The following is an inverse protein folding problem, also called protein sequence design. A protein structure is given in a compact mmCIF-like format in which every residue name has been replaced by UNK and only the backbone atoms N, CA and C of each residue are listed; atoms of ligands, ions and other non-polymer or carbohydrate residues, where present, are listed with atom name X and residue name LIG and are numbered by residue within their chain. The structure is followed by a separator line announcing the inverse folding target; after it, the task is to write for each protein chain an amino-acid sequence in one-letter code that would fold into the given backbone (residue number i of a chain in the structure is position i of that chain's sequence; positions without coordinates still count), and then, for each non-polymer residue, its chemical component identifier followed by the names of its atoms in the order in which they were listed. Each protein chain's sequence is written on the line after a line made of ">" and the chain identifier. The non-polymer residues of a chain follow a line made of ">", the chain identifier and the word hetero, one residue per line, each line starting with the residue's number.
data_IF_917038228050
#
_entry.id   IF_917038228050
#
_cell.length_a   1.000
_cell.length_b   1.000
_cell.length_c   1.000
_cell.angle_alpha   90.00
_cell.angle_beta   90.00
_cell.angle_gamma   90.00
#
_symmetry.space_group_name_H-M   'P 1'
#
loop_
_entity.id
_entity.type
_entity.pdbx_description
1 polymer ?
#
# COMPACT_ATOMS: atom_id res chain seq x y z
N UNK A 1 -6.06 9.02 -16.01
CA UNK A 1 -6.90 8.48 -14.98
C UNK A 1 -5.98 8.40 -13.93
N UNK A 2 -6.13 8.49 -12.85
CA UNK A 2 -6.02 7.93 -11.72
C UNK A 2 -5.83 6.52 -11.17
N UNK A 3 -7.16 6.06 -11.47
CA UNK A 3 -7.59 4.75 -11.22
C UNK A 3 -6.79 3.76 -12.11
N UNK A 4 -6.50 4.16 -13.45
CA UNK A 4 -5.85 3.09 -14.34
C UNK A 4 -4.23 2.99 -13.86
N UNK A 5 -3.50 4.59 -13.48
CA UNK A 5 -2.22 3.79 -12.49
C UNK A 5 -2.54 3.43 -11.59
N UNK A 6 -3.21 3.54 -10.67
CA UNK A 6 -3.19 2.86 -10.06
C UNK A 6 -3.12 1.43 -9.90
N UNK A 7 -4.22 0.84 -10.42
CA UNK A 7 -4.10 -0.55 -11.32
C UNK A 7 -2.63 -0.89 -12.05
N UNK A 8 -2.43 -0.02 -12.86
CA UNK A 8 -1.29 -0.48 -13.27
C UNK A 8 -0.04 -0.72 -12.41
N UNK A 9 0.24 0.46 -11.78
CA UNK A 9 1.47 0.07 -10.42
C UNK A 9 1.47 -1.12 -9.37
N UNK A 10 -0.51 -1.34 -9.40
CA UNK A 10 -0.44 -2.74 -8.00
C UNK A 10 -0.13 -3.92 -9.19
N UNK A 11 -0.57 -3.72 -10.30
CA UNK A 11 -0.02 -5.17 -11.14
C UNK A 11 1.18 -5.20 -11.06
N UNK A 12 2.57 -4.05 -11.43
CA UNK A 12 3.81 -4.10 -11.64
C UNK A 12 4.52 -4.83 -10.35
N UNK A 13 3.64 -4.29 -9.11
CA UNK A 13 4.17 -4.81 -8.05
C UNK A 13 3.54 -6.49 -7.49
N UNK A 14 2.91 -6.84 -8.49
CA UNK A 14 2.18 -8.08 -8.58
C UNK A 14 1.69 -8.35 -7.23
N UNK A 15 0.78 -7.80 -6.64
CA UNK A 15 -0.29 -7.88 -5.35
C UNK A 15 -1.67 -7.30 -5.80
N UNK A 16 -2.68 -8.10 -4.95
CA UNK A 16 -3.62 -7.96 -5.31
C UNK A 16 -4.94 -6.57 -4.72
N UNK A 17 -6.05 -6.37 -4.94
CA UNK A 17 -6.36 -5.08 -4.40
C UNK A 17 -6.81 -5.72 -3.17
N UNK A 18 -6.84 -6.37 -2.40
CA UNK A 18 -6.92 -6.49 -0.48
C UNK A 18 -5.24 -6.53 -0.18
N UNK A 19 -4.35 -6.84 -0.55
CA UNK A 19 -3.27 -6.37 -0.33
C UNK A 19 -2.86 -5.20 -0.13
N UNK A 20 -2.89 -4.54 -1.10
CA UNK A 20 -3.23 -3.10 -1.65
C UNK A 20 -4.10 -2.31 -0.19
N UNK A 21 -5.35 -2.82 -0.42
CA UNK A 21 -5.95 -2.33 0.65
C UNK A 21 -5.35 -2.62 2.32
N UNK A 22 -4.96 -3.51 2.57
CA UNK A 22 -4.90 -3.47 3.68
C UNK A 22 -3.20 -2.68 4.11
N UNK A 23 -2.51 -2.49 2.83
CA UNK A 23 -1.16 -1.93 2.90
C UNK A 23 -1.60 -0.28 3.43
N UNK A 24 -2.72 0.17 2.55
CA UNK A 24 -3.44 1.50 2.95
C UNK A 24 -4.27 1.73 4.02
N UNK A 25 -4.27 0.78 4.81
CA UNK A 25 -5.42 0.86 5.76
C UNK A 25 -7.10 1.38 5.69
N UNK A 26 -7.37 0.59 3.97
CA UNK A 26 -9.06 1.28 3.42
C UNK A 26 -9.73 -0.35 3.42
N UNK A 27 -10.91 -0.05 2.76
CA UNK A 27 -11.28 -1.32 2.42
C UNK A 27 -10.76 -1.69 1.03
N UNK A 28 -10.88 -3.03 0.60
CA UNK A 28 -10.47 -3.80 -0.69
C UNK A 28 -11.52 -3.09 -1.67
N UNK A 29 -12.88 -2.99 -1.02
CA UNK A 29 -13.78 -2.29 -2.34
C UNK A 29 -13.40 -0.60 -2.40
N UNK A 30 -13.02 0.01 -1.59
CA UNK A 30 -12.12 1.20 -1.80
C UNK A 30 -11.38 1.41 -2.89
N UNK A 31 -10.13 0.35 -2.50
CA UNK A 31 -9.44 -0.06 -4.14
C UNK A 31 -9.84 0.22 -5.44
N UNK A 32 -10.96 -1.03 -5.07
CA UNK A 32 -11.83 -1.40 -6.70
C UNK A 32 -13.07 -0.36 -7.28
N UNK A 33 -12.83 0.81 -6.10
CA UNK A 33 -13.64 1.57 -6.74
C UNK A 33 -12.70 2.56 -7.43
N UNK A 34 -11.53 3.59 -6.82
CA UNK A 34 -10.29 3.47 -7.35
C UNK A 34 -10.38 3.07 -8.55
N UNK A 35 -9.78 1.83 -8.93
CA UNK A 35 -9.28 1.51 -9.95
C UNK A 35 -10.32 1.95 -10.99
N UNK A 36 -11.73 1.70 -10.43
CA UNK A 36 -12.92 1.70 -11.62
C UNK A 36 -13.29 2.91 -11.67
N UNK A 37 -12.55 4.08 -11.23
CA UNK A 37 -13.22 5.93 -11.60
C UNK A 37 -14.46 6.21 -10.86
N UNK A 38 -14.70 5.24 -9.61
CA UNK A 38 -15.85 5.37 -9.49
C UNK A 38 -15.94 6.55 -8.23
N UNK A 39 -14.54 6.21 -7.71
CA UNK A 39 -14.24 7.59 -6.71
C UNK A 39 -13.02 7.61 -6.62
N UNK A 40 -12.47 8.96 -6.21
CA UNK A 40 -11.24 9.64 -6.08
C UNK A 40 -10.62 9.40 -4.99
N UNK A 41 -9.39 8.75 -4.84
CA UNK A 41 -8.75 8.99 -3.08
C UNK A 41 -8.30 10.26 -3.01
N UNK A 42 -8.82 10.66 -1.59
CA UNK A 42 -8.10 11.89 -0.91
C UNK A 42 -6.71 11.86 -1.02
N UNK A 43 -6.30 13.35 -0.75
CA UNK A 43 -4.64 13.37 -0.69
C UNK A 43 -4.17 13.00 0.47
N UNK A 44 -4.35 12.68 1.24
CA UNK A 44 -3.57 11.44 2.34
C UNK A 44 -3.29 9.90 1.55
N UNK A 45 -4.76 9.25 1.05
CA UNK A 45 -4.17 8.45 0.34
C UNK A 45 -3.49 8.22 -0.83
N UNK A 46 -3.46 9.66 -1.71
CA UNK A 46 -2.16 9.79 -2.87
C UNK A 46 -1.18 10.24 -2.78
N UNK A 47 -0.76 10.55 -0.89
CA UNK A 47 0.47 10.31 -0.72
C UNK A 47 0.80 9.24 -0.21
N UNK A 48 0.17 8.13 0.71
CA UNK A 48 0.49 6.86 0.72
C UNK A 48 0.50 5.93 -0.49
N UNK A 49 -0.25 6.11 -1.47
CA UNK A 49 0.15 5.76 -2.68
C UNK A 49 0.76 5.96 -3.35
N UNK A 50 1.90 7.34 -3.21
CA UNK A 50 3.24 7.46 -3.91
C UNK A 50 4.00 7.22 -2.96
N UNK A 51 3.68 7.16 -1.73
CA UNK A 51 4.72 6.68 -0.76
C UNK A 51 5.28 4.85 -0.72
N UNK A 52 4.00 4.17 -1.12
CA UNK A 52 4.08 3.00 -1.47
C UNK A 52 4.28 2.71 -2.61
N UNK A 53 4.76 3.18 -3.58
CA UNK A 53 4.40 2.98 -5.23
C UNK A 53 5.95 3.08 -5.78
N UNK A 54 6.59 3.69 -4.29
CA UNK A 54 7.96 4.70 -4.42
C UNK A 54 7.45 6.11 -6.05
N UNK A 55 7.13 6.45 -6.22
CA UNK A 55 6.49 7.49 -7.00
C UNK A 55 6.28 9.17 -6.46
N UNK A 56 6.47 9.89 -7.26
CA UNK A 56 6.11 11.39 -6.85
C UNK A 56 4.31 11.27 -7.15
N UNK A 57 3.58 11.98 -5.81
CA UNK A 57 2.20 12.76 -6.26
C UNK A 57 1.60 13.27 -7.24
N UNK A 58 2.76 14.08 -8.02
CA UNK A 58 2.82 14.48 -8.84
C UNK A 58 2.11 13.23 -10.59
N UNK A 59 2.58 11.85 -10.09
CA UNK A 59 1.94 11.06 -11.16
C UNK A 59 0.74 10.81 -10.91
N UNK A 60 -0.10 10.61 -10.37
CA UNK A 60 -1.40 10.36 -9.65
C UNK A 60 -2.18 11.82 -10.82
N UNK A 61 -1.72 12.68 -10.59
CA UNK A 61 -2.21 13.84 -11.07
C UNK A 61 -2.35 14.00 -13.07
N UNK A 62 -3.35 14.38 -13.62
CA UNK A 62 -3.38 14.44 -14.96
C UNK A 62 -2.68 15.62 -15.45
N UNK A 63 -2.50 16.79 -14.62
CA UNK A 63 -1.72 18.21 -15.28
C UNK A 63 -0.60 18.20 -15.07
N UNK A 64 0.15 17.11 -14.95
CA UNK A 64 1.79 17.11 -15.15
C UNK A 64 1.72 16.64 -16.51
N UNK A 65 2.27 17.39 -17.39
CA UNK A 65 2.64 17.01 -18.85
C UNK A 65 3.39 15.82 -19.26
N UNK A 66 3.24 15.14 -20.12
CA UNK A 66 4.09 13.77 -20.62
C UNK A 66 5.65 13.52 -21.43
N UNK A 67 5.82 15.29 -20.55
CA UNK A 67 7.37 15.18 -21.09
C UNK A 67 8.78 15.02 -20.41
N UNK A 68 8.80 14.52 -19.40
CA UNK A 68 10.50 14.50 -19.19
C UNK A 68 10.58 13.07 -18.72
N UNK A 69 11.11 12.18 -20.22
CA UNK A 69 12.74 10.87 -20.05
C UNK A 69 13.58 12.48 -19.15
N UNK A 70 14.70 11.65 -18.43
CA UNK A 70 15.73 12.02 -17.37
C UNK A 70 15.19 12.39 -16.53
N UNK A 71 16.20 12.24 -15.20
CA UNK A 71 16.63 12.79 -14.06
C UNK A 71 15.24 12.22 -12.80
N UNK A 72 15.53 11.37 -12.15
CA UNK A 72 15.71 10.46 -10.90
C UNK A 72 16.64 11.95 -10.34
N UNK A 73 15.93 12.42 -9.45
CA UNK A 73 16.22 13.91 -8.84
C UNK A 73 15.88 14.19 -7.43
N UNK A 74 15.97 13.08 -6.26
CA UNK A 74 16.26 12.77 -4.84
C UNK A 74 15.52 13.92 -3.76
N UNK A 75 14.67 13.98 -3.55
CA UNK A 75 13.78 14.65 -2.20
C UNK A 75 13.47 13.55 -1.70
N UNK A 76 13.79 12.78 -0.87
CA UNK A 76 13.98 12.98 0.77
C UNK A 76 12.65 13.51 1.91
N UNK A 77 11.86 12.63 2.01
CA UNK A 77 11.21 12.41 3.08
C UNK A 77 10.49 11.21 3.29
N UNK A 78 11.39 10.19 3.19
CA UNK A 78 11.12 8.57 3.24
C UNK A 78 11.57 7.62 4.53
N UNK A 79 11.44 8.79 5.31
CA UNK A 79 12.28 8.02 6.56
C UNK A 79 10.96 7.31 7.80
N UNK A 80 9.68 7.67 8.06
CA UNK A 80 8.68 7.16 8.84
C UNK A 80 8.02 5.57 8.32
N UNK A 81 8.25 5.24 7.60
CA UNK A 81 7.31 3.62 7.31
C UNK A 81 8.09 2.42 7.47
N UNK A 82 8.90 2.26 7.55
CA UNK A 82 9.67 1.27 7.63
C UNK A 82 10.29 0.50 9.45
N UNK A 83 9.27 0.77 10.38
CA UNK A 83 9.42 0.08 11.66
C UNK A 83 8.39 -0.73 12.64
N UNK A 84 7.13 -0.99 11.41
CA UNK A 84 5.98 -1.57 12.61
C UNK A 84 5.98 -3.30 11.89
N UNK A 85 6.01 -3.99 10.51
CA UNK A 85 5.74 -5.20 10.35
C UNK A 85 6.31 -6.00 11.05
N UNK A 86 7.49 -5.93 11.73
CA UNK A 86 8.72 -7.20 12.00
C UNK A 86 8.34 -7.42 12.98
N UNK A 87 7.29 -7.23 14.16
CA UNK A 87 6.78 -7.88 15.57
C UNK A 87 5.90 -8.07 15.30
N UNK A 88 5.12 -8.81 14.52
CA UNK A 88 4.04 -9.44 14.86
C UNK A 88 4.25 -10.61 14.37
N UNK A 89 5.31 -11.51 14.06
CA UNK A 89 5.70 -13.24 13.79
C UNK A 89 5.87 -13.38 15.12
N UNK A 90 6.44 -13.09 16.01
CA UNK A 90 6.97 -13.42 17.64
C UNK A 90 6.01 -13.95 18.34
N UNK A 91 4.77 -12.68 18.50
CA UNK A 91 3.62 -12.54 19.75
C UNK A 91 3.04 -13.91 19.03
N UNK A 92 2.68 -14.16 17.59
CA UNK A 92 1.51 -15.31 17.39
C UNK A 92 2.03 -17.02 17.68
N UNK A 93 3.68 -17.00 17.92
CA UNK A 93 4.20 -17.99 17.95
C UNK A 93 4.57 -18.07 19.83
N UNK A 94 4.27 -17.34 20.16
CA UNK A 94 4.14 -17.36 22.08
C UNK A 94 2.21 -17.48 22.13
N UNK A 95 1.34 -17.28 21.24
CA UNK A 95 -0.22 -17.78 22.02
C UNK A 95 -0.12 -19.11 21.54
N UNK A 96 0.58 -19.93 20.57
CA UNK A 96 0.42 -21.47 20.02
C UNK A 96 0.65 -22.07 21.43
N UNK A 97 2.11 -21.98 22.12
CA UNK A 97 3.01 -22.35 22.78
C UNK A 97 2.30 -22.43 24.75
N UNK A 98 1.47 -21.95 24.51
CA UNK A 98 0.30 -21.68 25.85
C UNK A 98 -1.08 -22.30 25.73
N UNK A 99 -1.31 -22.71 24.59
CA UNK A 99 -2.72 -23.75 24.28
C UNK A 99 -2.55 -24.58 24.30
N UNK A 100 -0.94 -25.14 23.47
CA UNK A 100 -0.81 -26.17 23.51
C UNK A 100 -1.30 -27.76 24.71
N UNK A 101 -1.12 -27.54 25.93
CA UNK A 101 -0.70 -28.41 27.19
C UNK A 101 -2.57 -28.22 28.00
N UNK A 102 -3.32 -27.43 27.51
CA UNK A 102 -4.59 -27.62 27.80
C UNK A 102 -5.21 -28.32 27.06
N UNK A 103 -4.74 -28.65 25.97
CA UNK A 103 -5.68 -29.89 25.45
C UNK A 103 -4.97 -31.26 24.65
N UNK A 104 -3.87 -31.66 25.92
CA UNK A 104 -3.57 -32.90 26.21
C UNK A 104 -3.92 -33.54 27.59
N UNK A 105 -4.74 -33.16 28.60
CA UNK A 105 -5.49 -32.98 29.55
C UNK A 105 -6.46 -33.82 29.56
N UNK A 106 -7.31 -33.61 28.67
CA UNK A 106 -8.52 -34.73 28.09
C UNK A 106 -8.13 -35.68 27.38
#
# INVERSE_FOLDING_TARGET
>A
MIGEKIKKLRIEKNISQTELANILFVSRQTIGRWEREQTIPNTENIVMLANFFEVETSAFFDTYNDNKNTLVGKRSSFKQFKGIMSTYKLDLYIFFLLIIPFFYIY
#
